data_IF_138720939476
#
_entry.id   IF_138720939476
#
_cell.length_a   1.000
_cell.length_b   1.000
_cell.length_c   1.000
_cell.angle_alpha   90.00
_cell.angle_beta   90.00
_cell.angle_gamma   90.00
#
_symmetry.space_group_name_H-M   'P 1'
#
loop_
_entity.id
_entity.type
_entity.pdbx_description
1 polymer ?
#
# COMPACT_ATOMS: atom_id res chain seq x y z
N UNK A 1 -9.02 -8.32 -35.05
CA UNK A 1 -8.55 -8.25 -33.20
C UNK A 1 -9.26 -6.92 -33.03
N UNK A 2 -10.09 -6.37 -31.95
CA UNK A 2 -10.20 -5.57 -31.64
C UNK A 2 -8.70 -4.77 -31.38
N UNK A 3 -8.69 -3.22 -31.26
CA UNK A 3 -7.24 -2.90 -31.35
C UNK A 3 -7.66 -2.00 -29.83
N UNK A 4 -7.67 -2.14 -28.54
CA UNK A 4 -7.64 -1.54 -27.47
C UNK A 4 -6.75 -1.00 -27.01
N UNK A 5 -5.10 -2.00 -26.70
CA UNK A 5 -4.34 -1.79 -25.90
C UNK A 5 -2.99 -1.02 -27.71
N UNK A 6 -2.49 0.12 -27.08
CA UNK A 6 -1.13 0.49 -28.51
C UNK A 6 0.21 0.28 -27.57
N UNK A 7 0.43 0.48 -26.13
CA UNK A 7 1.12 0.27 -25.82
C UNK A 7 0.68 -0.45 -24.17
N UNK A 8 1.29 -1.30 -23.68
CA UNK A 8 0.42 -1.93 -22.13
C UNK A 8 1.77 -1.40 -21.57
N UNK A 9 3.06 -1.01 -21.44
CA UNK A 9 3.74 -0.32 -20.46
C UNK A 9 3.46 0.53 -19.36
N UNK A 10 2.35 1.51 -19.48
CA UNK A 10 1.94 2.46 -18.79
C UNK A 10 0.24 1.51 -18.28
N UNK A 11 -0.11 0.62 -18.41
CA UNK A 11 -0.63 -0.09 -17.55
C UNK A 11 -0.53 -0.82 -16.55
N UNK A 12 0.87 -1.16 -16.16
CA UNK A 12 1.89 -2.07 -15.23
C UNK A 12 1.94 -0.85 -14.20
N UNK A 13 1.84 -1.28 -13.07
CA UNK A 13 1.62 -0.73 -11.92
C UNK A 13 3.12 -0.35 -10.99
N UNK A 14 3.95 -1.08 -11.99
CA UNK A 14 5.38 -0.55 -11.71
C UNK A 14 5.97 0.46 -12.44
N UNK A 15 4.98 0.99 -13.79
CA UNK A 15 5.60 2.12 -14.81
C UNK A 15 5.70 3.48 -13.82
N UNK A 16 6.70 3.71 -14.37
CA UNK A 16 6.94 5.40 -13.79
C UNK A 16 6.58 6.14 -14.70
N UNK A 17 5.92 7.40 -14.61
CA UNK A 17 4.79 8.24 -15.85
C UNK A 17 6.23 9.32 -16.02
N UNK A 18 5.63 10.54 -16.59
CA UNK A 18 6.91 11.15 -17.10
C UNK A 18 6.38 12.35 -16.00
N UNK A 19 5.42 12.33 -15.49
CA UNK A 19 4.81 13.59 -14.51
C UNK A 19 3.85 12.74 -13.19
N UNK A 20 3.90 13.23 -12.30
CA UNK A 20 2.71 12.46 -11.41
C UNK A 20 1.96 13.27 -10.66
N UNK A 21 0.44 13.12 -10.57
CA UNK A 21 -0.67 13.72 -10.44
C UNK A 21 -0.74 13.80 -8.88
N UNK A 22 -1.42 15.28 -8.71
CA UNK A 22 -0.94 15.38 -6.83
C UNK A 22 0.17 15.03 -6.00
N UNK A 23 1.44 15.21 -6.62
CA UNK A 23 2.56 14.66 -5.82
C UNK A 23 3.74 15.82 -5.54
N UNK A 24 3.38 16.93 -6.29
CA UNK A 24 4.03 18.05 -6.10
C UNK A 24 4.80 18.44 -5.08
N UNK A 25 3.90 18.98 -3.83
CA UNK A 25 3.78 18.73 -2.54
C UNK A 25 4.74 18.13 -1.92
N UNK A 26 5.00 16.57 -2.05
CA UNK A 26 5.78 15.91 -1.56
C UNK A 26 6.93 15.58 -2.20
N UNK A 27 7.11 15.71 -4.12
CA UNK A 27 8.24 15.57 -4.06
C UNK A 27 9.23 16.81 -3.92
N UNK A 28 9.10 18.16 -4.04
CA UNK A 28 9.53 19.21 -3.25
C UNK A 28 9.54 19.35 -1.52
N UNK A 29 8.85 18.47 -0.97
CA UNK A 29 9.03 18.60 0.46
C UNK A 29 10.12 16.96 0.65
N UNK A 30 10.20 16.44 -0.19
CA UNK A 30 11.65 15.27 -0.37
C UNK A 30 12.78 16.60 -0.76
N UNK A 31 12.61 16.56 -2.14
CA UNK A 31 13.87 17.96 -2.38
C UNK A 31 14.56 18.78 -1.42
N UNK A 32 13.35 19.18 -0.43
CA UNK A 32 14.10 20.38 0.60
C UNK A 32 14.37 19.93 1.40
N UNK A 33 13.95 18.65 2.51
CA UNK A 33 14.26 18.20 3.84
C UNK A 33 14.91 17.33 3.03
N UNK A 34 15.51 16.46 2.08
CA UNK A 34 16.31 15.33 2.31
C UNK A 34 17.56 15.28 0.94
N UNK A 35 17.10 16.11 -0.23
CA UNK A 35 17.99 15.92 -1.33
C UNK A 35 19.15 17.03 -1.23
N UNK A 36 18.21 18.14 -0.86
CA UNK A 36 19.46 19.42 -0.89
C UNK A 36 20.06 19.68 -0.06
N UNK A 37 19.63 19.10 1.63
CA UNK A 37 20.77 19.26 2.94
C UNK A 37 22.16 18.04 2.54
N UNK A 38 21.52 16.76 1.55
CA UNK A 38 22.57 16.02 1.47
C UNK A 38 23.85 16.26 0.45
N UNK A 39 22.96 16.84 -0.26
CA UNK A 39 23.68 17.79 -1.67
C UNK A 39 24.59 19.06 -1.08
N UNK A 40 24.01 19.52 0.27
CA UNK A 40 25.61 20.65 0.62
C UNK A 40 25.81 19.66 2.50
N UNK A 41 26.15 18.51 1.78
CA UNK A 41 27.23 17.83 2.99
C UNK A 41 26.48 17.06 4.30
N UNK A 42 25.28 17.84 4.61
CA UNK A 42 24.70 17.17 5.82
C UNK A 42 23.55 16.34 5.38
N UNK A 43 23.80 15.05 6.75
CA UNK A 43 22.91 13.84 6.37
C UNK A 43 21.54 14.74 7.04
N UNK A 44 20.29 13.89 6.34
CA UNK A 44 19.05 13.66 6.43
C UNK A 44 18.01 12.78 6.21
N UNK A 45 17.36 12.40 7.51
CA UNK A 45 16.55 11.20 7.16
C UNK A 45 15.05 11.16 7.45
N UNK A 46 13.50 10.54 6.47
CA UNK A 46 13.05 10.66 6.98
C UNK A 46 11.86 9.60 6.64
N UNK A 47 11.21 9.56 7.51
CA UNK A 47 9.82 8.57 7.53
C UNK A 47 8.81 8.76 6.48
N UNK A 48 8.63 8.10 5.63
CA UNK A 48 7.65 8.36 4.76
C UNK A 48 6.36 7.24 5.25
N UNK A 49 5.65 7.58 5.24
CA UNK A 49 3.92 6.24 5.56
C UNK A 49 2.90 6.20 5.49
N UNK A 50 1.98 5.73 4.61
CA UNK A 50 1.00 5.38 4.02
C UNK A 50 0.39 4.39 3.54
N UNK A 51 -1.26 4.06 3.50
CA UNK A 51 -1.38 2.96 2.86
C UNK A 51 -1.08 2.72 1.36
N UNK A 52 -1.09 1.10 1.17
CA UNK A 52 -0.57 0.66 -0.02
C UNK A 52 -1.18 1.55 -1.01
N UNK A 53 -0.52 1.61 -2.36
CA UNK A 53 -1.23 2.11 -3.30
C UNK A 53 -1.52 3.78 -3.36
N UNK A 54 -0.87 4.27 -2.35
CA UNK A 54 -1.04 5.76 -2.53
C UNK A 54 -0.13 6.48 -3.02
N UNK A 55 1.21 6.00 -3.56
CA UNK A 55 1.74 6.47 -4.54
C UNK A 55 3.59 6.37 -4.28
N UNK A 56 3.62 6.20 -2.92
CA UNK A 56 4.87 6.06 -1.90
C UNK A 56 5.97 6.04 -3.23
N UNK A 57 6.32 4.42 -3.22
CA UNK A 57 6.73 4.30 -4.28
C UNK A 57 7.37 4.52 -5.23
N UNK A 58 6.18 4.83 -6.74
CA UNK A 58 6.52 5.70 -7.74
C UNK A 58 6.89 7.09 -7.18
N UNK A 59 6.52 7.92 -6.24
CA UNK A 59 6.96 9.23 -6.60
C UNK A 59 8.70 8.96 -5.86
N UNK A 60 8.98 8.10 -5.08
CA UNK A 60 10.50 7.72 -4.69
C UNK A 60 11.08 7.42 -5.91
N UNK A 61 10.97 6.29 -6.79
CA UNK A 61 11.54 6.30 -8.22
C UNK A 61 11.33 7.42 -8.82
N UNK A 62 10.49 8.18 -9.13
CA UNK A 62 10.32 9.45 -10.22
C UNK A 62 11.35 10.20 -9.52
N UNK A 63 11.47 10.80 -8.09
CA UNK A 63 12.21 11.54 -7.68
C UNK A 63 13.74 11.01 -7.86
N UNK A 64 14.47 9.82 -7.85
CA UNK A 64 15.67 9.26 -8.33
C UNK A 64 15.96 9.70 -9.60
N UNK A 65 15.01 9.17 -10.44
CA UNK A 65 14.94 9.54 -12.09
C UNK A 65 15.52 11.09 -12.55
N UNK A 66 14.45 11.33 -11.93
CA UNK A 66 14.60 13.47 -11.96
C UNK A 66 16.42 13.94 -11.38
N UNK A 67 16.74 12.99 -10.70
CA UNK A 67 17.93 14.48 -9.81
C UNK A 67 19.28 13.21 -10.12
N UNK A 68 19.97 13.77 -10.48
CA UNK A 68 21.37 14.05 -10.83
C UNK A 68 22.26 14.11 -10.66
N UNK A 69 22.51 14.82 -9.20
CA UNK A 69 23.09 15.19 -8.43
C UNK A 69 23.68 14.41 -6.87
N UNK A 70 23.03 12.98 -6.88
CA UNK A 70 23.08 12.17 -5.96
C UNK A 70 22.88 11.06 -6.75
N UNK A 71 23.51 10.36 -6.33
CA UNK A 71 23.57 8.51 -6.20
C UNK A 71 22.26 8.35 -5.40
N UNK A 72 21.37 7.75 -5.81
CA UNK A 72 20.16 7.49 -5.52
C UNK A 72 20.36 5.24 -5.58
N UNK A 73 20.24 4.93 -4.44
CA UNK A 73 20.12 4.09 -4.13
C UNK A 73 18.64 3.26 -3.88
N UNK A 74 17.57 2.31 -4.71
CA UNK A 74 16.74 1.89 -4.10
C UNK A 74 16.67 0.41 -3.82
N UNK A 75 16.19 0.27 -2.15
CA UNK A 75 16.16 -1.43 -2.14
C UNK A 75 14.77 -1.13 -1.41
N UNK A 76 14.11 -2.67 -1.60
CA UNK A 76 12.69 -3.28 -0.85
C UNK A 76 13.44 -4.29 0.22
N UNK A 77 12.76 -3.52 1.13
CA UNK A 77 13.31 -3.95 2.46
C UNK A 77 13.04 -6.22 2.61
N UNK A 78 11.71 -6.42 2.09
CA UNK A 78 11.06 -7.54 2.11
C UNK A 78 12.24 -8.43 1.80
N UNK A 79 13.17 -8.33 0.28
CA UNK A 79 14.11 -8.93 -0.22
C UNK A 79 15.37 -9.41 0.55
N UNK A 80 15.73 -8.30 1.59
CA UNK A 80 17.16 -7.68 1.91
C UNK A 80 17.57 -8.10 3.62
N UNK A 81 16.41 -8.07 4.47
CA UNK A 81 16.65 -9.02 5.23
C UNK A 81 17.50 -8.24 6.34
N UNK A 82 18.25 -7.46 6.22
CA UNK A 82 19.18 -6.48 7.00
C UNK A 82 20.34 -5.20 6.45
N UNK A 83 19.94 -4.30 7.00
CA UNK A 83 20.91 -3.00 7.01
C UNK A 83 22.08 -3.10 6.27
N UNK A 84 23.02 -4.01 6.83
CA UNK A 84 24.50 -4.66 6.37
C UNK A 84 24.55 -4.59 4.73
N UNK A 85 23.09 -6.07 4.70
CA UNK A 85 23.25 -6.57 3.15
C UNK A 85 23.18 -5.11 1.98
N UNK A 86 22.19 -4.12 2.67
CA UNK A 86 21.77 -3.07 2.00
C UNK A 86 23.10 -2.30 1.27
N UNK A 87 23.79 -1.52 2.39
CA UNK A 87 25.61 -1.59 2.33
C UNK A 87 26.44 -1.99 1.06
N UNK A 88 26.15 -3.71 1.41
CA UNK A 88 27.25 -4.35 0.77
C UNK A 88 26.32 -4.25 -0.70
N UNK A 89 25.03 -3.84 -0.80
CA UNK A 89 24.54 -4.04 -2.59
C UNK A 89 24.72 -2.61 -2.98
N UNK A 90 24.79 -1.74 -2.53
CA UNK A 90 25.60 -0.52 -2.67
C UNK A 90 27.04 -0.47 -3.63
N UNK A 91 27.47 -1.01 -2.52
CA UNK A 91 29.06 -0.89 -2.79
C UNK A 91 29.41 -2.15 -3.97
N UNK A 92 28.33 -3.08 -3.91
CA UNK A 92 28.21 -4.06 -5.25
C UNK A 92 27.60 -3.15 -6.32
N UNK A 93 26.75 -2.18 -6.74
CA UNK A 93 25.96 -1.80 -7.58
C UNK A 93 27.77 -0.50 -8.14
N UNK A 94 28.65 -0.10 -6.90
CA UNK A 94 29.42 0.38 -7.19
C UNK A 94 30.97 -0.10 -7.40
N UNK A 95 31.02 -1.41 -7.88
CA UNK A 95 31.89 -2.54 -8.75
C UNK A 95 32.54 -2.83 -7.57
N UNK A 96 32.52 -2.74 -6.59
CA UNK A 96 33.10 -3.07 -5.18
C UNK A 96 32.67 -4.71 -4.76
N UNK A 97 33.50 -5.72 -4.62
CA UNK A 97 33.29 -6.50 -4.23
C UNK A 97 33.71 -6.80 -2.64
N UNK A 98 32.76 -6.79 -1.93
CA UNK A 98 32.97 -7.19 -0.87
C UNK A 98 31.95 -7.89 -0.03
N UNK A 99 32.06 -8.81 1.23
CA UNK A 99 31.27 -9.31 1.93
C UNK A 99 30.55 -8.94 2.81
N UNK A 100 29.21 -9.55 3.40
CA UNK A 100 28.97 -9.49 4.59
C UNK A 100 29.34 -9.66 5.77
N UNK A 101 30.36 -10.42 6.09
CA UNK A 101 31.76 -11.03 7.10
C UNK A 101 31.78 -9.84 7.85
N UNK A 102 32.36 -8.46 6.94
CA UNK A 102 32.96 -7.76 7.45
C UNK A 102 32.49 -6.97 8.25
N UNK A 103 33.08 -5.98 9.17
CA UNK A 103 32.31 -5.06 9.69
C UNK A 103 31.32 -4.09 9.27
N UNK A 104 30.48 -3.53 9.77
CA UNK A 104 30.25 -2.34 9.15
C UNK A 104 31.35 -0.82 9.09
N UNK A 105 32.49 -0.90 10.21
CA UNK A 105 33.41 0.06 9.38
C UNK A 105 33.91 0.33 8.28
N UNK A 106 34.64 -1.47 7.97
CA UNK A 106 35.33 -1.66 6.98
C UNK A 106 34.26 -1.04 5.56
N UNK A 107 32.91 -1.69 5.87
CA UNK A 107 32.31 -1.27 4.53
C UNK A 107 31.62 -0.17 4.25
N UNK A 108 31.58 1.02 5.70
CA UNK A 108 31.27 2.30 5.32
C UNK A 108 32.89 3.66 4.61
N UNK A 109 33.99 2.82 5.31
CA UNK A 109 35.35 2.96 4.67
C UNK A 109 35.47 2.79 3.26
N UNK A 110 35.20 1.47 2.69
CA UNK A 110 34.69 1.37 1.25
C UNK A 110 34.03 2.16 0.44
N UNK A 111 32.87 2.49 0.88
CA UNK A 111 31.91 3.25 0.51
C UNK A 111 32.28 4.66 0.44
N UNK A 112 33.18 5.40 1.16
CA UNK A 112 33.53 6.77 1.67
C UNK A 112 34.69 6.71 0.45
N UNK A 113 35.61 6.06 -0.28
CA UNK A 113 36.38 5.50 -0.95
C UNK A 113 35.97 5.24 -2.53
N UNK A 114 34.84 5.10 -2.36
CA UNK A 114 33.92 4.52 -3.30
C UNK A 114 33.33 5.81 -4.87
N UNK A 115 32.74 6.27 -3.98
CA UNK A 115 31.87 7.61 -4.71
C UNK A 115 32.25 8.78 -3.72
N UNK A 116 32.29 10.31 -4.51
CA UNK A 116 32.63 11.17 -4.15
C UNK A 116 31.07 11.79 -3.80
N UNK A 117 29.90 11.21 -4.55
CA UNK A 117 28.47 11.84 -4.99
C UNK A 117 27.97 11.25 -3.06
N UNK A 118 26.56 12.40 -3.45
CA UNK A 118 26.00 12.00 -2.00
C UNK A 118 25.21 10.95 -2.25
N UNK A 119 25.00 10.35 -1.50
CA UNK A 119 24.09 8.77 -1.51
C UNK A 119 22.79 9.42 -1.05
N UNK A 120 21.59 9.00 -1.37
CA UNK A 120 20.05 8.49 -0.78
C UNK A 120 19.77 7.84 -1.13
N UNK A 121 19.73 6.69 0.04
CA UNK A 121 19.26 5.68 0.50
C UNK A 121 18.04 5.53 0.75
N UNK A 122 16.90 4.89 -0.52
CA UNK A 122 15.71 4.59 0.03
C UNK A 122 15.91 3.33 0.15
N UNK A 123 14.95 3.20 1.05
CA UNK A 123 14.22 1.35 1.93
C UNK A 123 12.48 1.54 2.03
N UNK A 124 12.46 0.69 0.81
CA UNK A 124 11.09 0.49 0.75
C UNK A 124 10.50 -0.70 1.50
N UNK A 125 9.09 -0.92 2.05
CA UNK A 125 8.65 -1.96 2.83
C UNK A 125 9.45 -1.92 4.08
N UNK A 126 10.06 -0.77 4.65
CA UNK A 126 10.90 -0.92 5.72
C UNK A 126 10.23 -1.67 7.30
N UNK A 127 9.21 -1.57 7.35
CA UNK A 127 8.70 -1.80 8.89
C UNK A 127 9.49 -2.91 9.34
N UNK A 128 9.11 -3.88 8.77
CA UNK A 128 9.73 -5.04 9.46
C UNK A 128 11.65 -5.15 9.64
N UNK A 129 11.82 -4.52 8.74
CA UNK A 129 13.33 -4.43 8.82
C UNK A 129 13.94 -3.94 9.71
N UNK A 130 12.58 -2.63 10.05
CA UNK A 130 13.47 -1.64 11.38
C UNK A 130 13.14 -2.79 12.48
N UNK A 131 12.63 -3.29 12.74
CA UNK A 131 12.07 -3.81 13.86
C UNK A 131 13.26 -5.00 13.63
N UNK A 132 13.65 -5.95 13.38
CA UNK A 132 14.43 -7.00 13.28
C UNK A 132 15.47 -6.79 13.22
N UNK A 133 16.03 -5.57 12.55
CA UNK A 133 17.42 -4.68 12.56
C UNK A 133 17.84 -3.43 13.00
N UNK A 134 17.41 -3.49 14.48
CA UNK A 134 17.63 -1.64 15.11
C UNK A 134 18.94 -1.00 15.07
N UNK A 135 20.12 -2.26 15.24
CA UNK A 135 21.26 -2.17 15.36
C UNK A 135 21.95 -1.58 13.91
N UNK A 136 21.52 -2.41 12.51
CA UNK A 136 21.68 -2.10 11.43
C UNK A 136 21.34 -1.02 11.23
N UNK A 137 20.28 -0.44 11.77
CA UNK A 137 20.06 0.87 11.43
C UNK A 137 20.35 2.10 11.51
N UNK A 138 20.71 1.70 13.37
CA UNK A 138 21.69 2.85 13.90
C UNK A 138 23.40 3.28 13.65
N UNK A 139 24.02 1.87 13.17
CA UNK A 139 24.54 1.93 12.38
C UNK A 139 24.86 2.74 10.64
N UNK A 140 23.81 2.35 9.88
CA UNK A 140 23.55 3.41 8.68
C UNK A 140 23.28 4.77 8.77
N UNK A 141 22.63 5.05 9.99
CA UNK A 141 22.58 6.97 11.06
C UNK A 141 23.47 7.23 11.04
N UNK A 142 24.36 6.40 11.87
CA UNK A 142 25.52 7.29 12.41
C UNK A 142 26.82 7.01 11.30
N UNK A 143 26.77 6.50 10.15
CA UNK A 143 27.62 6.57 9.22
C UNK A 143 27.88 8.12 8.50
N UNK A 144 27.41 8.96 8.37
CA UNK A 144 27.40 10.28 8.01
C UNK A 144 28.61 10.74 8.97
N UNK A 145 28.38 10.59 10.47
CA UNK A 145 28.76 11.22 11.62
C UNK A 145 30.46 10.90 11.68
N UNK A 146 30.42 9.31 11.59
CA UNK A 146 31.68 8.62 11.89
C UNK A 146 32.28 8.56 10.60
N UNK A 147 32.09 8.50 9.58
CA UNK A 147 32.72 8.10 8.54
C UNK A 147 32.64 9.85 6.98
N UNK A 148 32.20 10.75 7.57
CA UNK A 148 32.03 11.60 6.81
C UNK A 148 31.50 11.31 5.46
N UNK A 149 30.45 10.25 5.77
CA UNK A 149 29.52 10.06 4.26
C UNK A 149 28.38 10.89 4.16
N UNK A 150 28.35 11.50 2.76
CA UNK A 150 27.41 12.53 2.77
C UNK A 150 26.16 11.69 2.36
N UNK A 151 25.17 11.13 3.26
CA UNK A 151 24.29 10.39 2.98
C UNK A 151 22.94 10.74 3.65
N UNK A 152 21.72 10.40 3.02
CA UNK A 152 20.38 11.14 3.57
C UNK A 152 19.54 9.27 3.61
N UNK A 153 18.24 9.06 4.24
CA UNK A 153 17.73 7.63 4.50
C UNK A 153 16.41 7.96 4.54
N UNK A 154 15.94 7.52 3.67
CA UNK A 154 14.28 7.87 2.93
C UNK A 154 13.40 6.48 3.59
N UNK A 155 13.41 6.29 4.83
CA UNK A 155 12.39 4.80 4.81
C UNK A 155 10.63 4.98 4.59
N UNK A 156 10.48 4.19 3.98
CA UNK A 156 9.02 3.95 3.52
C UNK A 156 8.28 2.73 3.74
N UNK A 157 7.01 2.81 3.85
CA UNK A 157 5.77 1.74 4.85
C UNK A 157 4.85 2.00 4.98
N UNK A 158 4.01 1.42 4.95
CA UNK A 158 2.26 1.57 5.37
C UNK A 158 2.22 2.29 6.97
N UNK A 159 2.85 1.77 7.36
CA UNK A 159 2.90 2.72 8.65
C UNK A 159 3.74 3.75 9.18
N UNK A 160 3.56 4.50 9.85
CA UNK A 160 4.65 4.90 10.53
C UNK A 160 5.67 4.25 11.21
N UNK A 161 6.71 3.99 10.80
CA UNK A 161 8.15 3.04 11.93
C UNK A 161 8.40 3.55 13.28
N UNK A 162 7.61 4.47 13.64
CA UNK A 162 8.35 5.17 14.80
C UNK A 162 7.17 4.82 16.09
N UNK A 163 6.10 4.40 15.42
CA UNK A 163 4.81 3.79 16.28
C UNK A 163 5.72 2.15 16.71
N UNK A 164 6.38 1.45 15.90
CA UNK A 164 6.59 0.36 16.15
C UNK A 164 8.37 -0.05 16.98
N UNK A 165 8.85 1.60 17.21
CA UNK A 165 9.84 1.74 17.92
C UNK A 165 9.98 1.77 19.24
N UNK A 166 10.40 1.35 20.09
CA UNK A 166 10.84 1.51 21.62
C UNK A 166 11.08 2.86 21.93
N UNK A 167 10.63 3.11 22.84
CA UNK A 167 11.13 4.86 23.20
C UNK A 167 12.88 4.63 23.51
N UNK A 168 13.41 4.05 23.82
CA UNK A 168 14.85 3.32 23.53
C UNK A 168 15.68 3.55 22.32
N UNK A 169 14.83 2.83 21.10
CA UNK A 169 15.58 3.18 20.00
C UNK A 169 15.05 4.51 19.38
N UNK A 170 13.82 5.47 19.83
CA UNK A 170 13.58 6.33 19.19
C UNK A 170 14.57 7.30 19.73
N UNK A 171 15.15 7.22 20.61
CA UNK A 171 16.26 8.26 21.23
C UNK A 171 17.24 7.92 20.67
N UNK A 172 17.98 6.63 20.46
CA UNK A 172 19.28 6.22 20.00
C UNK A 172 19.11 6.82 18.37
N UNK A 173 18.19 6.59 17.82
CA UNK A 173 18.48 7.08 16.07
C UNK A 173 18.20 8.56 15.68
N UNK A 174 17.69 9.26 16.93
CA UNK A 174 17.30 11.00 16.90
C UNK A 174 16.47 11.02 16.14
N UNK A 175 16.16 11.99 15.58
CA UNK A 175 15.07 13.23 14.74
C UNK A 175 14.66 12.67 13.71
N UNK A 176 13.92 12.16 13.27
CA UNK A 176 13.63 11.76 11.85
C UNK A 176 12.32 12.84 11.20
N UNK A 177 12.58 13.39 10.26
CA UNK A 177 11.02 14.42 9.93
C UNK A 177 10.12 13.06 9.25
N UNK A 178 9.09 13.55 9.27
CA UNK A 178 7.72 12.38 8.73
C UNK A 178 7.01 13.24 8.18
N UNK A 179 6.64 12.17 6.74
CA UNK A 179 5.30 12.14 5.73
C UNK A 179 4.67 11.24 5.60
N UNK A 180 3.56 11.74 5.68
CA UNK A 180 1.98 10.81 5.80
C UNK A 180 2.20 11.12 3.85
N UNK A 181 1.67 9.91 3.15
CA UNK A 181 1.27 9.92 1.73
C UNK A 181 -0.64 9.80 2.51
N UNK A 182 -1.30 10.51 1.87
CA UNK A 182 -2.59 10.81 1.61
C UNK A 182 -3.15 9.71 0.68
N UNK A 183 -4.18 9.25 1.02
CA UNK A 183 -5.11 8.24 0.00
C UNK A 183 -5.50 9.27 -1.48
N UNK A 184 -5.27 8.91 -2.31
CA UNK A 184 -6.08 9.47 -3.62
C UNK A 184 -7.21 9.81 -3.35
N UNK A 185 -7.72 11.21 -4.32
CA UNK A 185 -9.09 11.76 -4.33
C UNK A 185 -9.62 10.66 -5.59
N UNK A 186 -11.19 10.54 -6.10
CA UNK A 186 -11.68 10.31 -7.17
C UNK A 186 -11.33 11.18 -7.78
N UNK A 187 -11.41 12.23 -7.90
CA UNK A 187 -10.59 13.42 -8.78
C UNK A 187 -9.15 13.09 -9.21
N UNK A 188 -8.15 12.59 -8.84
CA UNK A 188 -7.08 12.76 -8.51
C UNK A 188 -6.58 11.07 -9.75
N UNK A 189 -7.63 10.31 -8.91
CA UNK A 189 -7.47 8.31 -9.52
C UNK A 189 -8.29 8.98 -11.09
N UNK A 190 -9.13 9.54 -10.72
CA UNK A 190 -9.80 9.99 -12.46
C UNK A 190 -8.48 10.46 -13.52
N UNK A 191 -7.89 11.57 -13.18
CA UNK A 191 -6.25 12.00 -14.00
C UNK A 191 -5.40 11.15 -13.69
N UNK A 192 -5.17 10.58 -12.85
CA UNK A 192 -4.26 9.22 -12.86
C UNK A 192 -4.87 8.79 -13.67
N UNK A 193 -5.63 7.94 -14.29
CA UNK A 193 -6.35 6.91 -15.21
C UNK A 193 -6.82 7.43 -16.47
N UNK A 194 -6.98 8.92 -16.69
CA UNK A 194 -6.63 9.63 -17.96
C UNK A 194 -5.15 9.67 -18.51
N UNK A 195 -4.23 9.83 -17.63
CA UNK A 195 -3.33 10.02 -17.87
C UNK A 195 -1.90 8.96 -18.96
N UNK A 196 -2.95 7.80 -17.82
CA UNK A 196 -2.85 6.54 -18.03
C UNK A 196 -3.03 5.83 -19.61
N UNK A 197 -4.53 6.47 -19.63
CA UNK A 197 -5.26 5.42 -20.77
C UNK A 197 -4.90 6.71 -22.16
N UNK A 198 -4.65 7.59 -21.74
CA UNK A 198 -3.65 8.06 -23.15
C UNK A 198 -2.66 7.51 -23.56
N UNK A 199 -1.31 7.31 -22.94
CA UNK A 199 -0.17 6.67 -23.31
C UNK A 199 -0.67 5.15 -23.80
N UNK A 200 -1.21 4.51 -23.13
CA UNK A 200 -1.52 2.98 -22.75
C UNK A 200 -2.78 2.29 -24.22
N UNK A 201 -3.60 3.22 -24.73
CA UNK A 201 -4.63 2.47 -25.41
C UNK A 201 -4.68 3.70 -26.30
N UNK A 202 -5.74 2.80 -27.58
CA UNK A 202 -5.79 4.06 -28.92
C UNK A 202 -6.99 4.78 -28.60
N UNK A 203 -7.22 5.94 -28.86
CA UNK A 203 -8.21 6.95 -28.69
C UNK A 203 -9.58 6.36 -29.33
N UNK A 204 -10.56 7.35 -28.34
CA UNK A 204 -11.73 6.34 -28.49
C UNK A 204 -12.23 5.26 -27.94
N UNK A 205 -11.42 4.32 -27.31
CA UNK A 205 -11.67 3.22 -26.92
C UNK A 205 -12.01 3.31 -25.77
N UNK A 206 -11.92 4.27 -24.62
CA UNK A 206 -12.95 4.46 -23.23
C UNK A 206 -12.87 5.73 -23.30
N UNK A 207 -14.33 6.39 -23.22
CA UNK A 207 -14.74 7.52 -22.86
C UNK A 207 -14.64 7.64 -21.17
N UNK A 208 -14.62 9.50 -20.81
CA UNK A 208 -14.41 9.73 -19.77
C UNK A 208 -15.27 9.04 -18.50
N UNK A 209 -16.59 9.30 -18.63
CA UNK A 209 -17.27 8.26 -17.72
C UNK A 209 -17.29 7.22 -17.21
N UNK A 210 -16.23 6.22 -18.11
CA UNK A 210 -16.20 5.25 -17.87
C UNK A 210 -14.53 5.32 -16.76
N UNK A 211 -13.45 6.00 -17.38
CA UNK A 211 -12.20 6.54 -16.36
C UNK A 211 -12.83 6.75 -14.82
N UNK A 212 -14.13 7.81 -14.99
CA UNK A 212 -14.42 8.25 -13.71
C UNK A 212 -15.34 7.04 -12.70
N UNK A 213 -16.12 6.10 -13.74
CA UNK A 213 -16.61 4.69 -12.74
C UNK A 213 -15.20 4.17 -12.44
N UNK A 214 -14.15 3.85 -12.98
CA UNK A 214 -13.16 3.18 -12.13
C UNK A 214 -12.12 3.94 -11.21
N UNK A 215 -12.55 5.25 -11.19
CA UNK A 215 -11.78 6.03 -10.47
C UNK A 215 -13.19 6.25 -8.86
N UNK A 216 -14.16 6.14 -9.62
CA UNK A 216 -15.48 5.43 -8.16
C UNK A 216 -15.35 4.52 -7.44
N UNK A 217 -15.34 3.27 -8.13
CA UNK A 217 -14.97 2.43 -7.26
C UNK A 217 -13.91 1.98 -6.93
N UNK A 218 -12.84 2.59 -7.04
CA UNK A 218 -11.29 3.23 -6.75
C UNK A 218 -11.08 3.89 -5.30
N UNK A 219 -12.27 4.86 -4.98
CA UNK A 219 -11.86 5.71 -3.79
C UNK A 219 -12.14 5.40 -2.40
N UNK A 220 -12.73 3.79 -2.21
CA UNK A 220 -12.91 3.52 -0.44
C UNK A 220 -11.12 3.54 -0.53
N UNK A 221 -10.40 2.74 -1.06
CA UNK A 221 -9.24 2.26 -0.83
C UNK A 221 -8.03 3.46 -1.29
N UNK A 222 -8.73 4.46 -1.93
CA UNK A 222 -7.87 5.95 -2.61
C UNK A 222 -6.44 5.11 -2.79
N UNK A 223 -6.81 3.87 -3.83
CA UNK A 223 -5.81 3.34 -4.20
C UNK A 223 -5.51 3.67 -5.88
N UNK A 224 -4.21 4.42 -6.21
CA UNK A 224 -4.06 4.16 -7.30
C UNK A 224 -3.44 3.24 -8.50
N UNK A 225 -2.73 1.76 -7.49
CA UNK A 225 -2.65 0.64 -7.85
C UNK A 225 -3.87 0.00 -8.28
N UNK A 226 -5.15 -0.41 -7.21
CA UNK A 226 -6.07 -0.83 -7.94
C UNK A 226 -6.64 -0.38 -8.73
N UNK A 227 -6.80 1.15 -9.00
CA UNK A 227 -7.69 2.24 -10.32
C UNK A 227 -6.72 1.47 -11.32
N UNK A 228 -5.62 1.57 -11.69
CA UNK A 228 -4.46 1.05 -12.87
C UNK A 228 -5.00 -0.32 -13.17
N UNK A 229 -5.13 -1.15 -12.03
CA UNK A 229 -5.62 -2.35 -12.11
C UNK A 229 -6.34 -3.02 -12.87
N UNK A 230 -7.62 -2.27 -12.47
CA UNK A 230 -9.17 -2.30 -13.07
C UNK A 230 -8.89 -1.77 -14.29
N UNK A 231 -8.39 -0.80 -14.59
CA UNK A 231 -7.86 -0.20 -15.92
C UNK A 231 -7.29 -1.26 -16.93
N UNK A 232 -6.29 -1.66 -16.74
CA UNK A 232 -5.64 -2.37 -17.23
C UNK A 232 -6.34 -4.16 -17.83
N UNK A 233 -6.86 -4.77 -16.55
CA UNK A 233 -7.69 -6.12 -16.49
C UNK A 233 -8.83 -5.58 -17.65
N UNK A 234 -9.70 -4.38 -17.54
CA UNK A 234 -10.60 -4.03 -18.70
C UNK A 234 -10.43 -4.13 -20.10
N UNK A 235 -9.09 -3.38 -19.89
CA UNK A 235 -8.10 -3.53 -21.43
C UNK A 235 -8.24 -4.68 -21.95
N UNK A 236 -7.47 -5.84 -21.42
CA UNK A 236 -7.19 -6.59 -21.58
C UNK A 236 -8.40 -7.95 -21.70
N UNK A 237 -9.59 -7.70 -20.93
CA UNK A 237 -10.76 -8.45 -21.30
C UNK A 237 -11.78 -7.88 -23.01
N UNK A 238 -11.14 -6.96 -23.05
CA UNK A 238 -12.14 -5.85 -24.01
C UNK A 238 -10.88 -6.70 -25.57
N UNK A 239 -10.13 -6.60 -25.34
CA UNK A 239 -9.30 -6.69 -26.18
C UNK A 239 -9.20 -8.64 -26.72
N UNK A 240 -9.15 -9.33 -25.70
CA UNK A 240 -9.68 -10.61 -25.72
C UNK A 240 -10.76 -11.11 -26.38
N UNK A 241 -11.97 -10.20 -26.08
CA UNK A 241 -13.38 -10.57 -26.51
C UNK A 241 -13.48 -9.61 -27.85
N UNK A 242 -12.68 -9.31 -28.18
CA UNK A 242 -12.94 -8.50 -29.74
C UNK A 242 -13.79 -7.34 -29.41
N UNK A 243 -13.94 -6.76 -28.42
CA UNK A 243 -14.84 -5.54 -28.45
C UNK A 243 -13.88 -4.12 -29.43
N UNK A 244 -14.52 -3.64 -29.58
CA UNK A 244 -14.04 -1.97 -30.13
C UNK A 244 -13.76 -0.48 -28.57
N UNK A 245 -14.46 -1.06 -27.71
CA UNK A 245 -14.50 -0.09 -26.47
C UNK A 245 -14.64 -0.46 -24.99
N UNK A 246 -13.66 -0.50 -24.07
CA UNK A 246 -14.06 -0.62 -23.05
C UNK A 246 -15.60 0.10 -22.63
N UNK A 247 -16.29 -0.94 -21.43
CA UNK A 247 -17.35 -0.43 -20.74
C UNK A 247 -17.59 -0.52 -19.32
N UNK A 248 -18.33 -0.17 -19.08
CA UNK A 248 -18.96 -0.39 -17.45
C UNK A 248 -18.91 -1.73 -16.92
N UNK A 249 -19.53 -2.95 -18.29
CA UNK A 249 -19.63 -4.16 -17.80
C UNK A 249 -18.45 -4.72 -17.70
N UNK A 250 -17.44 -4.56 -18.74
CA UNK A 250 -16.75 -4.81 -18.47
C UNK A 250 -15.51 -4.94 -17.52
N UNK A 251 -15.63 -3.18 -17.07
CA UNK A 251 -14.63 -2.71 -16.00
C UNK A 251 -15.28 -3.48 -14.86
N UNK A 252 -16.86 -3.30 -14.34
CA UNK A 252 -17.11 -4.56 -13.38
C UNK A 252 -16.75 -5.91 -13.08
N UNK A 253 -16.32 -6.70 -14.48
CA UNK A 253 -15.67 -8.14 -14.38
C UNK A 253 -14.39 -7.78 -14.19
N UNK A 254 -13.96 -6.73 -14.67
CA UNK A 254 -12.34 -6.66 -13.87
C UNK A 254 -12.18 -6.19 -12.84
N UNK A 255 -12.94 -5.71 -11.80
CA UNK A 255 -13.01 -4.93 -10.66
C UNK A 255 -13.31 -6.05 -9.86
N UNK A 256 -14.11 -6.67 -10.20
CA UNK A 256 -14.55 -8.84 -9.58
C UNK A 256 -13.39 -9.52 -9.76
N UNK A 257 -12.32 -9.40 -10.69
CA UNK A 257 -11.19 -10.19 -10.60
C UNK A 257 -10.16 -9.51 -9.60
N UNK A 258 -9.82 -8.00 -9.60
CA UNK A 258 -9.05 -7.27 -9.13
C UNK A 258 -9.06 -7.67 -8.04
N UNK A 259 -10.27 -7.97 -7.11
CA UNK A 259 -10.90 -7.58 -6.07
C UNK A 259 -10.07 -9.31 -4.81
N UNK A 260 -9.45 -10.17 -5.59
CA UNK A 260 -8.71 -11.47 -4.75
C UNK A 260 -8.13 -11.38 -3.58
N UNK A 261 -8.32 -10.34 -2.66
CA UNK A 261 -7.67 -9.66 -1.49
C UNK A 261 -8.69 -10.41 0.13
N UNK A 262 -9.20 -11.02 -0.32
CA UNK A 262 -9.51 -12.19 0.42
C UNK A 262 -9.26 -13.28 -0.30
N UNK A 263 -8.20 -13.38 -0.38
CA UNK A 263 -7.60 -14.80 -1.39
C UNK A 263 -8.94 -16.18 -0.71
N UNK A 264 -9.22 -16.58 -1.30
CA UNK A 264 -10.20 -18.07 -0.83
C UNK A 264 -9.04 -18.43 0.57
N UNK A 265 -7.51 -18.40 0.67
CA UNK A 265 -6.91 -18.46 1.76
C UNK A 265 -7.40 -17.95 2.92
N UNK A 266 -7.43 -16.92 2.98
CA UNK A 266 -8.08 -15.72 4.34
C UNK A 266 -9.43 -16.34 4.56
N UNK A 267 -10.49 -16.46 3.68
CA UNK A 267 -11.41 -17.11 4.10
C UNK A 267 -11.48 -18.93 4.61
N UNK A 268 -10.33 -19.07 4.15
CA UNK A 268 -10.43 -20.65 4.60
C UNK A 268 -9.33 -20.70 5.97
N UNK A 269 -8.91 -19.68 6.18
CA UNK A 269 -8.43 -19.68 7.82
C UNK A 269 -9.63 -19.57 8.94
N UNK A 270 -11.00 -18.99 7.99
CA UNK A 270 -11.74 -18.93 9.21
C UNK A 270 -12.73 -20.34 9.63
N UNK A 271 -13.20 -20.51 10.54
CA UNK A 271 -13.84 -21.48 11.07
C UNK A 271 -15.30 -20.74 10.71
N UNK A 272 -16.44 -22.04 10.27
CA UNK A 272 -17.87 -22.13 10.04
C UNK A 272 -18.79 -20.66 11.00
N UNK A 273 -18.07 -20.39 12.43
CA UNK A 273 -19.11 -19.79 12.86
C UNK A 273 -18.29 -18.33 12.64
N UNK A 274 -17.15 -17.91 12.13
CA UNK A 274 -16.54 -16.75 11.77
C UNK A 274 -17.39 -16.47 10.38
N UNK A 275 -17.23 -17.77 9.54
CA UNK A 275 -17.71 -17.31 8.44
C UNK A 275 -19.40 -17.04 8.18
N UNK A 276 -20.17 -17.72 8.83
CA UNK A 276 -21.48 -17.08 8.96
C UNK A 276 -21.37 -15.65 9.88
N UNK A 277 -20.84 -15.29 11.06
CA UNK A 277 -20.84 -13.64 11.16
C UNK A 277 -20.69 -11.99 10.28
N UNK A 278 -19.19 -13.50 9.62
CA UNK A 278 -19.19 -13.00 8.51
C UNK A 278 -20.29 -12.30 7.30
N UNK A 279 -20.66 -13.79 6.95
CA UNK A 279 -22.40 -13.95 6.44
C UNK A 279 -23.26 -12.81 6.58
N UNK A 280 -23.37 -12.54 7.92
CA UNK A 280 -24.09 -11.37 8.67
C UNK A 280 -23.81 -10.30 8.49
N UNK A 281 -22.73 -9.75 8.63
CA UNK A 281 -22.34 -8.62 8.29
C UNK A 281 -22.39 -8.14 6.58
N UNK A 282 -21.89 -9.14 5.77
CA UNK A 282 -22.08 -8.76 4.22
C UNK A 282 -23.92 -8.34 4.01
N UNK A 283 -24.66 -9.46 4.66
CA UNK A 283 -26.03 -9.11 4.40
C UNK A 283 -26.30 -8.05 4.96
N UNK A 284 -26.35 -7.70 5.93
CA UNK A 284 -26.92 -6.43 6.36
C UNK A 284 -26.04 -4.83 5.32
N UNK A 285 -25.24 -5.08 5.53
CA UNK A 285 -24.46 -4.18 4.41
C UNK A 285 -24.99 -4.35 3.01
N UNK A 286 -25.39 -5.60 2.61
CA UNK A 286 -25.84 -5.47 0.80
C UNK A 286 -27.07 -5.04 1.06
N UNK A 287 -28.05 -4.71 2.05
CA UNK A 287 -29.62 -4.03 2.23
C UNK A 287 -29.20 -2.35 2.23
N UNK A 288 -27.99 -2.02 2.17
CA UNK A 288 -27.78 -0.77 2.70
C UNK A 288 -28.26 -0.27 4.16
N UNK A 289 -27.80 -0.87 5.57
CA UNK A 289 -28.29 -1.08 6.67
C UNK A 289 -26.92 -0.99 6.99
N UNK A 290 -27.07 -0.18 8.40
CA UNK A 290 -25.24 0.28 8.86
C UNK A 290 -25.53 -0.82 9.87
N UNK A 291 -24.22 -1.55 9.72
CA UNK A 291 -23.57 -2.83 10.38
C UNK A 291 -23.20 -2.35 11.64
N UNK A 292 -24.38 -2.30 12.76
CA UNK A 292 -23.82 -1.93 14.24
C UNK A 292 -23.51 -3.51 14.89
N UNK A 293 -23.47 -3.68 16.21
CA UNK A 293 -23.15 -4.53 16.85
C UNK A 293 -24.58 -5.33 17.12
N UNK A 294 -25.43 -4.55 17.44
CA UNK A 294 -27.09 -4.85 17.69
C UNK A 294 -27.57 -5.69 16.35
N UNK A 295 -27.30 -4.69 15.01
CA UNK A 295 -27.96 -5.26 13.55
C UNK A 295 -27.11 -6.49 13.46
N UNK A 296 -25.75 -6.74 13.88
CA UNK A 296 -25.05 -7.71 13.36
C UNK A 296 -25.63 -9.01 14.37
N UNK A 297 -25.59 -8.73 15.78
CA UNK A 297 -26.59 -9.98 16.23
C UNK A 297 -27.73 -10.36 16.05
N UNK A 298 -28.66 -9.34 15.56
CA UNK A 298 -29.91 -9.81 15.28
C UNK A 298 -29.92 -11.31 14.07
N UNK A 299 -28.94 -10.00 12.48
CA UNK A 299 -28.92 -10.85 11.71
C UNK A 299 -27.84 -12.36 12.38
N UNK A 300 -27.28 -12.33 13.09
CA UNK A 300 -26.73 -13.63 13.56
C UNK A 300 -27.46 -14.77 14.38
N UNK A 301 -28.33 -14.51 14.74
CA UNK A 301 -29.54 -15.34 14.95
C UNK A 301 -30.29 -15.50 13.89
N UNK A 302 -30.79 -15.32 13.08
CA UNK A 302 -31.23 -15.66 11.77
C UNK A 302 -30.48 -16.59 10.96
N UNK A 303 -29.25 -16.59 10.95
CA UNK A 303 -28.59 -16.98 9.99
C UNK A 303 -28.04 -18.77 10.95
N UNK A 304 -27.63 -18.70 12.66
CA UNK A 304 -27.47 -19.94 12.63
C UNK A 304 -28.63 -20.92 12.96
N UNK A 305 -29.80 -20.15 13.38
CA UNK A 305 -30.92 -20.86 13.56
C UNK A 305 -31.67 -21.32 12.08
N UNK A 306 -31.70 -21.02 10.72
CA UNK A 306 -31.61 -21.38 9.64
C UNK A 306 -31.01 -22.92 9.65
N UNK A 307 -29.48 -22.86 9.82
CA UNK A 307 -28.74 -23.66 9.73
C UNK A 307 -28.75 -24.47 11.43
N UNK A 308 -29.58 -24.69 12.07
CA UNK A 308 -29.87 -25.29 12.61
C UNK A 308 -28.58 -25.43 14.14
N UNK A 309 -27.96 -24.44 13.79
CA UNK A 309 -26.81 -24.25 14.75
C UNK A 309 -26.71 -23.50 16.20
N UNK A 310 -26.53 -23.36 17.22
CA UNK A 310 -26.24 -22.76 18.05
C UNK A 310 -25.69 -21.46 18.23
N UNK A 311 -26.98 -19.98 18.46
CA UNK A 311 -26.14 -18.83 18.34
C UNK A 311 -25.52 -18.67 19.33
N UNK A 312 -24.20 -18.22 18.59
CA UNK A 312 -22.87 -17.96 19.34
C UNK A 312 -22.85 -16.98 20.60
N UNK A 313 -22.37 -16.72 21.80
CA UNK A 313 -22.67 -15.77 23.13
C UNK A 313 -22.03 -14.66 22.67
N UNK A 314 -22.06 -13.55 23.39
CA UNK A 314 -21.23 -12.20 23.06
C UNK A 314 -20.31 -12.18 22.72
N UNK A 315 -19.22 -12.87 24.05
CA UNK A 315 -17.66 -12.80 23.65
C UNK A 315 -17.16 -13.45 22.63
N UNK A 316 -17.67 -14.75 21.89
CA UNK A 316 -17.31 -15.11 20.85
C UNK A 316 -17.79 -14.35 19.95
N UNK A 317 -18.65 -13.33 19.63
CA UNK A 317 -19.05 -12.14 18.55
C UNK A 317 -17.66 -11.54 18.55
N UNK A 318 -17.75 -11.01 19.49
CA UNK A 318 -16.80 -10.06 19.51
C UNK A 318 -14.77 -10.42 19.35
N UNK A 319 -14.64 -12.13 19.80
CA UNK A 319 -13.45 -12.35 19.16
C UNK A 319 -13.46 -12.90 17.85
N UNK A 320 -14.64 -12.97 17.10
CA UNK A 320 -14.91 -12.89 15.55
C UNK A 320 -14.77 -12.25 15.21
N UNK A 321 -14.99 -11.31 15.15
CA UNK A 321 -15.17 -9.53 14.73
C UNK A 321 -13.48 -9.07 15.08
N UNK A 322 -13.36 -9.39 15.92
CA UNK A 322 -12.02 -8.82 16.13
C UNK A 322 -10.70 -9.61 15.20
N UNK A 323 -10.76 -10.90 15.18
CA UNK A 323 -10.15 -11.76 13.99
C UNK A 323 -10.29 -11.45 12.67
N UNK A 324 -11.51 -11.10 12.33
CA UNK A 324 -12.07 -10.27 10.76
C UNK A 324 -11.32 -8.48 10.49
N UNK A 325 -11.26 -8.14 11.78
CA UNK A 325 -10.79 -6.91 11.62
C UNK A 325 -9.34 -7.28 11.55
N UNK A 326 -8.21 -8.37 11.90
CA UNK A 326 -7.43 -8.72 12.15
C UNK A 326 -6.77 -9.20 10.43
N UNK A 327 -7.47 -9.90 9.74
CA UNK A 327 -7.47 -10.47 8.56
C UNK A 327 -7.85 -8.98 7.78
N UNK A 328 -8.10 -8.53 8.00
CA UNK A 328 -8.51 -6.48 6.82
C UNK A 328 -9.48 -7.00 6.08
N UNK A 329 -10.41 -8.02 6.50
CA UNK A 329 -11.96 -8.34 5.94
C UNK A 329 -12.82 -7.26 6.68
N UNK A 330 -12.92 -6.79 7.47
CA UNK A 330 -13.67 -6.08 8.12
C UNK A 330 -13.22 -4.64 9.14
N UNK A 331 -13.57 -3.49 8.82
CA UNK A 331 -13.03 -2.46 9.25
C UNK A 331 -13.67 -1.78 10.27
N UNK A 332 -13.85 -1.32 11.54
CA UNK A 332 -14.62 -0.75 13.01
C UNK A 332 -14.09 0.55 13.04
N UNK A 333 -15.07 1.37 12.50
CA UNK A 333 -15.01 2.94 12.39
C UNK A 333 -15.85 3.13 13.50
N UNK A 334 -14.99 3.67 15.07
CA UNK A 334 -16.06 4.20 15.98
C UNK A 334 -16.62 6.03 15.35
N UNK A 335 -18.01 6.02 15.53
CA UNK A 335 -18.21 7.62 15.56
C UNK A 335 -18.89 7.78 16.83
N UNK A 336 -18.63 9.65 17.22
CA UNK A 336 -19.03 9.83 18.23
C UNK A 336 -20.36 10.27 18.45
N UNK A 337 -21.26 9.85 18.66
CA UNK A 337 -22.99 10.64 18.81
C UNK A 337 -23.55 11.97 19.53
N UNK A 338 -22.02 12.96 19.82
CA UNK A 338 -22.11 14.05 20.31
C UNK A 338 -22.01 13.72 22.11
N UNK A 339 -22.07 14.88 22.89
CA UNK A 339 -21.41 15.19 24.08
C UNK A 339 -22.26 14.22 24.81
N UNK A 340 -21.87 13.43 25.33
CA UNK A 340 -22.89 12.72 26.79
C UNK A 340 -23.84 11.55 26.02
N UNK A 341 -23.49 10.83 24.50
CA UNK A 341 -24.74 10.49 23.64
C UNK A 341 -23.90 8.50 23.85
N UNK A 342 -22.19 9.03 23.77
CA UNK A 342 -21.47 7.70 23.73
C UNK A 342 -21.16 7.39 22.54
N UNK A 343 -20.41 6.24 22.05
CA UNK A 343 -19.28 6.24 20.70
C UNK A 343 -20.56 4.82 20.12
N UNK A 344 -20.77 5.32 19.25
CA UNK A 344 -21.16 3.80 17.85
C UNK A 344 -20.25 3.23 17.41
N UNK A 345 -19.71 1.79 17.53
CA UNK A 345 -18.82 1.32 16.24
C UNK A 345 -20.13 1.00 14.90
N UNK A 346 -19.53 0.97 14.35
CA UNK A 346 -20.23 0.66 12.90
C UNK A 346 -19.11 -0.45 11.93
N UNK A 347 -19.47 -1.13 10.87
CA UNK A 347 -18.69 -1.60 10.57
C UNK A 347 -18.65 -2.02 9.10
N UNK A 348 -17.45 -1.95 8.18
CA UNK A 348 -17.55 -1.65 7.16
C UNK A 348 -16.84 -3.04 6.45
N UNK A 349 -17.09 -3.44 5.06
CA UNK A 349 -16.09 -4.04 4.49
C UNK A 349 -14.58 -3.10 3.98
N UNK A 350 -14.04 -4.37 3.97
CA UNK A 350 -12.83 -3.96 3.69
C UNK A 350 -12.92 -3.30 1.97
N UNK A 351 -12.00 -4.00 0.72
CA UNK A 351 -11.68 -3.50 -0.28
C UNK A 351 -12.72 -4.59 -1.26
N UNK A 352 -13.75 -4.91 -0.62
CA UNK A 352 -14.38 -5.86 -1.02
C UNK A 352 -15.87 -5.68 -1.41
N UNK A 353 -16.32 -5.93 -2.91
CA UNK A 353 -18.22 -6.28 -3.04
C UNK A 353 -18.65 -7.40 -1.93
N UNK A 354 -19.62 -6.99 -1.42
CA UNK A 354 -20.40 -7.17 -0.63
C UNK A 354 -20.47 -8.91 -1.13
N UNK A 355 -21.97 -8.14 -2.48
CA UNK A 355 -22.12 -9.50 -3.21
C UNK A 355 -21.09 -10.46 -3.70
N UNK A 356 -20.10 -10.38 -3.91
CA UNK A 356 -18.75 -11.46 -4.19
C UNK A 356 -18.21 -12.20 -2.98
N UNK A 357 -18.31 -11.47 -1.67
CA UNK A 357 -18.24 -12.50 -0.39
C UNK A 357 -18.84 -13.35 -0.48
N UNK A 358 -20.58 -12.81 -0.30
CA UNK A 358 -21.69 -13.75 0.18
C UNK A 358 -21.65 -14.70 -0.79
N UNK A 359 -21.23 -14.37 -2.15
CA UNK A 359 -21.42 -15.81 -3.14
C UNK A 359 -20.19 -16.98 -2.32
N UNK A 360 -19.02 -16.13 -2.54
CA UNK A 360 -17.68 -16.71 -2.16
C UNK A 360 -18.45 -17.91 -0.59
N UNK A 361 -18.79 -16.75 0.33
CA UNK A 361 -19.11 -17.68 1.88
C UNK A 361 -20.29 -18.60 1.38
N UNK A 362 -20.54 -19.00 0.55
CA UNK A 362 -21.79 -19.94 0.24
C UNK A 362 -21.12 -20.78 -0.57
N UNK A 363 -20.30 -20.65 -1.23
CA UNK A 363 -18.97 -21.88 -1.94
C UNK A 363 -19.16 -22.88 -0.76
N UNK A 364 -18.21 -22.26 0.52
CA UNK A 364 -17.68 -22.67 1.28
C UNK A 364 -17.84 -23.37 2.11
N UNK A 365 -19.28 -22.75 2.67
CA UNK A 365 -20.40 -23.52 3.69
C UNK A 365 -21.35 -24.62 2.93
N UNK A 366 -21.57 -24.48 2.04
CA UNK A 366 -22.01 -25.67 0.86
C UNK A 366 -21.06 -26.59 0.81
#
# INVERSE_FOLDING_TARGET
MGKIIKNPEPLETSYIPGYLINRDTEIDSLRKNVVFPVMKGLSSNIFIYGQSGTGKTVTLRFLASMETGCYFHYENAISVGSFKRIVVKILSSLGKQVSEKQPFDSLFMALKRSTSMPIILVVDECLNLVKTDPDGLYNVLRSAELYDLRMGLILASVDNPALHMTSREIRRIGIFNEMKFNKYSTSDLSGILDHRSKESLYDGVIEPDIIDGIASISERSGSARMAIEILQKAAFISEYDNRRTIDMETVRKASAMINPYITESKLMELDQKELLILLSICQILERNIDATMEHITDQIGVNFETRDQPIPDLPLIYRAIRHLESLDIVEGVRESLGRGKGVKKRFFMGDLPVSVLIQKIFEIIE
#
